data_IF_181342847843
#
_entry.id   IF_181342847843
#
_cell.length_a   1.000
_cell.length_b   1.000
_cell.length_c   1.000
_cell.angle_alpha   90.00
_cell.angle_beta   90.00
_cell.angle_gamma   90.00
#
_symmetry.space_group_name_H-M   'P 1'
#
loop_
_entity.id
_entity.type
_entity.pdbx_description
1 polymer ?
#
# COMPACT_ATOMS: atom_id res chain seq x y z
N UNK A 1 26.06 -22.28 -9.97
CA UNK A 1 26.26 -21.92 -11.54
C UNK A 1 26.49 -20.06 -11.20
N UNK A 2 26.05 -19.53 -10.87
CA UNK A 2 26.96 -18.17 -10.61
C UNK A 2 27.91 -17.93 -9.40
N UNK A 3 27.92 -18.55 -9.17
CA UNK A 3 29.36 -18.17 -7.93
C UNK A 3 29.23 -16.76 -7.42
N UNK A 4 27.55 -16.24 -6.71
CA UNK A 4 27.73 -14.72 -6.12
C UNK A 4 27.79 -15.05 -4.60
N UNK A 5 28.50 -14.18 -4.51
CA UNK A 5 28.55 -14.00 -3.10
C UNK A 5 28.15 -12.53 -2.79
N UNK A 6 26.90 -12.20 -2.28
CA UNK A 6 26.48 -11.27 -2.25
C UNK A 6 27.44 -9.92 -1.05
N UNK A 7 27.72 -8.85 -1.91
CA UNK A 7 27.74 -7.72 -1.18
C UNK A 7 27.07 -6.72 -0.69
N UNK A 8 25.89 -6.60 -1.48
CA UNK A 8 24.44 -6.02 -1.08
C UNK A 8 23.53 -6.25 -0.90
N UNK A 9 22.37 -6.73 -0.46
CA UNK A 9 20.87 -6.98 -0.65
C UNK A 9 20.48 -5.82 -0.18
N UNK A 10 19.48 -6.03 -1.86
CA UNK A 10 18.43 -5.23 -1.75
C UNK A 10 17.03 -5.57 -0.52
N UNK A 11 16.17 -4.95 -0.31
CA UNK A 11 14.63 -5.48 0.32
C UNK A 11 13.74 -4.28 0.43
N UNK A 12 12.48 -4.55 0.35
CA UNK A 12 11.26 -3.91 0.46
C UNK A 12 11.26 -3.38 2.17
N UNK A 13 10.87 -1.59 2.30
CA UNK A 13 10.46 -1.17 3.40
C UNK A 13 9.81 -1.94 4.53
N UNK A 14 9.16 -2.78 3.82
CA UNK A 14 8.17 -3.20 4.99
C UNK A 14 8.60 -4.37 5.66
N UNK A 15 8.90 -4.21 7.15
CA UNK A 15 9.84 -5.24 8.04
C UNK A 15 8.94 -6.56 8.33
N UNK A 16 7.61 -6.87 7.88
CA UNK A 16 7.49 -7.94 8.34
C UNK A 16 7.40 -9.09 7.13
N UNK A 17 7.82 -8.59 5.89
CA UNK A 17 8.11 -9.28 4.62
C UNK A 17 8.83 -10.64 4.63
N UNK A 18 8.30 -11.67 4.43
CA UNK A 18 9.24 -12.67 4.54
C UNK A 18 10.76 -12.84 3.70
N UNK A 19 10.32 -11.96 2.89
CA UNK A 19 11.59 -11.77 1.94
C UNK A 19 12.87 -10.75 2.60
N UNK A 20 12.30 -9.77 3.44
CA UNK A 20 12.84 -8.42 4.27
C UNK A 20 13.71 -9.37 5.59
N UNK A 21 13.10 -10.18 6.05
CA UNK A 21 13.11 -11.12 7.24
C UNK A 21 14.36 -11.90 6.60
N UNK A 22 14.37 -12.91 5.50
CA UNK A 22 15.86 -13.17 4.89
C UNK A 22 16.86 -12.42 4.84
N UNK A 23 16.54 -11.60 4.16
CA UNK A 23 17.45 -10.59 3.73
C UNK A 23 18.40 -9.93 5.09
N UNK A 24 17.89 -9.78 6.27
CA UNK A 24 18.01 -9.58 7.62
C UNK A 24 19.02 -10.68 8.22
N UNK A 25 18.25 -11.89 8.01
CA UNK A 25 19.54 -12.87 8.35
C UNK A 25 20.67 -13.13 7.52
N UNK A 26 20.10 -12.76 6.29
CA UNK A 26 21.65 -12.93 5.48
C UNK A 26 22.53 -11.79 5.71
N UNK A 27 22.40 -10.69 6.09
CA UNK A 27 23.18 -9.45 6.93
C UNK A 27 24.10 -9.98 7.54
N UNK A 28 23.84 -10.56 8.67
CA UNK A 28 24.26 -11.47 9.74
C UNK A 28 25.93 -11.81 9.19
N UNK A 29 25.86 -12.72 8.02
CA UNK A 29 27.21 -13.06 7.33
C UNK A 29 27.79 -12.33 6.43
N UNK A 30 27.57 -10.67 6.82
CA UNK A 30 28.44 -9.55 6.11
C UNK A 30 27.58 -8.70 5.25
N UNK A 31 27.18 -9.31 4.52
CA UNK A 31 26.35 -7.89 3.20
C UNK A 31 25.29 -6.95 3.90
N UNK A 32 25.66 -6.02 3.00
CA UNK A 32 24.83 -4.72 3.23
C UNK A 32 23.55 -4.71 3.08
N UNK A 33 22.68 -3.89 3.87
CA UNK A 33 21.70 -3.95 3.75
C UNK A 33 21.04 -2.59 2.70
N UNK A 34 20.37 -2.30 2.12
CA UNK A 34 19.55 -1.28 1.34
C UNK A 34 18.06 -1.37 0.95
N UNK A 35 17.45 -0.77 1.98
CA UNK A 35 16.00 -0.66 1.79
C UNK A 35 15.78 0.12 0.97
N UNK A 36 14.97 -0.47 -0.17
CA UNK A 36 14.36 0.06 -0.84
C UNK A 36 12.67 0.27 -1.22
N UNK A 37 11.78 1.63 -1.38
CA UNK A 37 10.64 1.75 -1.13
C UNK A 37 9.64 0.86 -2.45
N UNK A 38 8.77 0.27 -2.09
CA UNK A 38 8.07 -0.75 -2.92
C UNK A 38 7.36 0.10 -4.27
N UNK A 39 6.61 1.29 -4.52
CA UNK A 39 6.27 1.75 -5.72
C UNK A 39 7.13 2.93 -6.21
N UNK A 40 8.42 2.91 -5.28
CA UNK A 40 10.54 3.10 -6.51
C UNK A 40 10.25 2.47 -7.33
N UNK A 41 10.76 1.03 -6.67
CA UNK A 41 10.96 -0.19 -7.47
C UNK A 41 10.75 -0.73 -8.63
N UNK A 42 9.19 -0.21 -8.50
CA UNK A 42 8.28 -0.52 -9.48
C UNK A 42 8.42 0.90 -10.73
N UNK A 43 8.63 1.56 -10.44
CA UNK A 43 8.94 2.69 -11.17
C UNK A 43 10.60 2.23 -11.64
N UNK A 44 11.02 2.21 -10.78
CA UNK A 44 12.85 1.89 -11.46
C UNK A 44 13.11 0.70 -11.86
N UNK A 45 12.05 -0.15 -11.91
CA UNK A 45 11.99 -1.79 -12.59
C UNK A 45 11.80 -0.85 -14.05
N UNK A 46 10.72 -0.26 -14.45
CA UNK A 46 9.97 -0.25 -15.78
C UNK A 46 11.32 0.93 -16.35
N UNK A 47 12.04 1.66 -15.61
CA UNK A 47 12.78 2.53 -15.88
C UNK A 47 13.97 1.69 -16.30
N UNK A 48 14.54 0.71 -16.03
CA UNK A 48 15.80 -0.37 -16.32
C UNK A 48 15.26 -0.93 -17.65
N UNK A 49 13.96 -1.57 -17.50
CA UNK A 49 13.43 -2.00 -18.89
C UNK A 49 13.73 -0.99 -20.10
N UNK A 50 13.70 0.42 -19.92
CA UNK A 50 13.51 1.00 -20.61
C UNK A 50 14.94 1.52 -20.99
N UNK A 51 16.03 1.19 -20.46
CA UNK A 51 17.17 1.58 -20.37
C UNK A 51 17.35 3.40 -20.31
N UNK A 52 16.19 3.92 -19.21
CA UNK A 52 15.81 5.68 -18.90
C UNK A 52 16.85 5.88 -18.12
N UNK A 53 17.53 6.82 -18.36
CA UNK A 53 18.66 7.16 -17.05
C UNK A 53 17.91 8.80 -16.46
N UNK A 54 17.48 9.16 -17.18
CA UNK A 54 16.69 10.66 -16.51
C UNK A 54 16.03 10.34 -15.60
N UNK A 55 15.60 11.16 -14.70
CA UNK A 55 14.41 11.44 -13.95
C UNK A 55 12.92 11.50 -14.74
N UNK A 56 12.21 10.98 -13.82
CA UNK A 56 10.54 10.04 -14.65
C UNK A 56 9.52 10.89 -13.92
N UNK A 57 8.28 11.17 -14.32
CA UNK A 57 7.19 11.27 -13.60
C UNK A 57 6.72 9.24 -14.09
N UNK A 58 6.60 8.85 -12.31
CA UNK A 58 6.02 7.22 -12.52
C UNK A 58 4.70 7.51 -11.77
N UNK A 59 4.00 6.55 -12.24
CA UNK A 59 2.18 6.02 -11.58
C UNK A 59 2.67 4.51 -11.36
N UNK A 60 2.51 4.21 -10.02
CA UNK A 60 2.46 2.88 -9.13
C UNK A 60 1.10 2.98 -8.91
N UNK A 61 0.31 2.28 -9.17
CA UNK A 61 -1.05 1.58 -8.63
C UNK A 61 -1.04 -0.11 -8.41
N UNK A 62 -1.15 -0.23 -7.34
CA UNK A 62 -1.13 -1.27 -7.02
C UNK A 62 -2.27 -1.61 -6.09
N UNK A 63 -2.08 -3.02 -5.60
CA UNK A 63 -2.58 -3.01 -3.99
C UNK A 63 -2.79 -2.55 -2.67
N UNK A 64 -1.50 -3.30 -2.57
CA UNK A 64 -0.61 -2.68 -1.49
C UNK A 64 0.75 -2.70 -0.96
N UNK A 65 1.48 -1.43 -1.01
CA UNK A 65 2.96 -1.38 -0.32
C UNK A 65 2.65 -0.60 0.68
N UNK A 66 3.79 -0.53 1.25
CA UNK A 66 4.21 -0.18 2.59
C UNK A 66 4.79 1.47 2.55
N UNK A 67 3.94 2.43 2.60
CA UNK A 67 4.75 4.06 2.27
C UNK A 67 5.57 4.31 3.38
N UNK A 68 6.47 5.22 3.16
CA UNK A 68 7.75 6.09 3.79
C UNK A 68 6.38 6.29 5.41
N UNK A 69 5.62 6.72 5.10
CA UNK A 69 4.73 7.55 6.41
C UNK A 69 4.15 6.74 6.81
N UNK A 70 4.15 5.16 6.67
CA UNK A 70 3.42 4.26 7.55
C UNK A 70 2.13 3.71 7.49
N UNK A 71 1.58 4.22 6.17
CA UNK A 71 0.46 4.38 5.57
C UNK A 71 0.54 3.36 4.49
N UNK A 72 -0.63 2.80 4.62
CA UNK A 72 -0.83 1.64 2.98
C UNK A 72 -0.60 2.27 1.89
N UNK A 73 -0.01 2.47 0.86
CA UNK A 73 0.20 3.12 -1.08
C UNK A 73 -0.43 2.16 -1.73
N UNK A 74 -0.89 2.94 -3.08
CA UNK A 74 -1.21 1.63 -4.34
C UNK A 74 -1.63 2.87 -5.09
N UNK A 75 -1.60 3.68 -5.14
CA UNK A 75 -2.39 4.81 -5.77
C UNK A 75 -1.68 6.07 -5.73
N UNK A 76 -0.15 6.33 -6.27
CA UNK A 76 1.02 7.07 -5.83
C UNK A 76 1.37 7.55 -7.09
N UNK A 77 1.66 9.22 -7.35
CA UNK A 77 2.38 9.72 -8.41
C UNK A 77 3.48 10.12 -7.58
N UNK A 78 4.69 9.61 -8.26
CA UNK A 78 6.17 9.86 -8.08
C UNK A 78 7.34 10.61 -9.15
N UNK A 79 8.15 11.41 -8.68
CA UNK A 79 9.07 12.13 -9.54
C UNK A 79 10.26 11.02 -9.11
N UNK A 80 10.77 10.35 -9.98
CA UNK A 80 11.83 9.37 -9.47
C UNK A 80 12.85 9.36 -10.24
N UNK A 81 13.94 8.95 -10.29
CA UNK A 81 15.26 8.71 -9.93
C UNK A 81 15.73 7.08 -9.84
N UNK A 82 16.67 6.44 -9.83
CA UNK A 82 17.48 5.28 -9.38
C UNK A 82 17.95 5.29 -8.13
N UNK A 83 18.16 6.58 -7.73
CA UNK A 83 18.23 6.92 -5.98
C UNK A 83 17.77 7.06 -5.19
N UNK A 84 16.18 8.21 -5.86
CA UNK A 84 15.61 8.89 -5.45
C UNK A 84 13.99 9.22 -5.63
N UNK A 85 13.04 9.27 -4.84
CA UNK A 85 11.65 9.92 -5.54
C UNK A 85 11.34 10.49 -4.72
N UNK A 86 10.41 11.68 -5.48
CA UNK A 86 9.64 12.42 -4.19
C UNK A 86 8.12 12.41 -5.09
N UNK A 87 7.07 11.86 -3.95
CA UNK A 87 5.54 11.69 -4.13
C UNK A 87 5.16 13.31 -3.88
N UNK A 88 4.69 12.96 -5.76
CA UNK A 88 3.87 14.39 -5.66
C UNK A 88 2.37 14.33 -6.12
N UNK A 89 1.41 13.11 -5.86
CA UNK A 89 0.25 13.26 -5.90
C UNK A 89 -0.03 11.34 -5.40
N UNK A 90 -1.04 11.64 -4.46
CA UNK A 90 -1.63 10.25 -4.67
C UNK A 90 -3.50 10.43 -4.62
N UNK A 91 -3.96 9.32 -4.36
CA UNK A 91 -5.38 9.39 -3.88
C UNK A 91 -5.60 9.62 -2.48
N UNK A 92 -6.44 10.10 -2.52
CA UNK A 92 -7.10 10.59 -0.80
C UNK A 92 -6.50 9.19 0.26
N UNK A 93 -6.16 9.58 1.67
CA UNK A 93 -6.22 8.35 2.35
C UNK A 93 -7.97 8.37 3.22
N UNK A 94 -7.80 6.86 2.60
CA UNK A 94 -9.30 6.54 3.37
C UNK A 94 -8.95 5.38 4.07
N UNK A 95 -10.08 4.99 5.11
CA UNK A 95 -9.91 4.12 6.04
C UNK A 95 -10.13 2.85 5.47
N UNK A 96 -9.75 1.90 5.83
CA UNK A 96 -9.79 0.02 5.51
C UNK A 96 -10.07 -0.87 6.71
N UNK A 97 -11.31 -0.49 7.30
CA UNK A 97 -11.90 -1.10 8.56
C UNK A 97 -12.16 -2.32 8.29
N UNK A 98 -11.10 -3.17 9.70
CA UNK A 98 -10.72 -3.78 9.82
C UNK A 98 -9.29 -4.69 8.96
N UNK A 99 -8.73 -4.07 8.44
CA UNK A 99 -7.16 -3.84 7.45
C UNK A 99 -7.63 -5.22 6.90
N UNK A 100 -6.71 -6.30 6.76
CA UNK A 100 -7.09 -7.55 6.18
C UNK A 100 -8.08 -8.25 6.02
N UNK A 101 -9.33 -8.09 6.91
CA UNK A 101 -10.51 -8.39 6.85
C UNK A 101 -11.40 -7.69 5.66
N UNK A 102 -10.98 -6.29 5.43
CA UNK A 102 -11.60 -6.10 3.96
C UNK A 102 -11.04 -6.09 2.88
N UNK A 103 -10.35 -7.10 2.60
CA UNK A 103 -9.46 -7.76 1.37
C UNK A 103 -10.56 -8.58 1.24
N UNK A 104 -11.00 -9.33 1.98
CA UNK A 104 -11.81 -10.68 2.31
C UNK A 104 -13.31 -10.34 2.33
N UNK A 105 -13.80 -9.29 2.70
CA UNK A 105 -14.98 -8.63 2.54
C UNK A 105 -15.16 -7.21 1.73
N UNK A 106 -14.74 -6.90 0.62
CA UNK A 106 -14.76 -5.71 -0.34
C UNK A 106 -15.87 -4.79 0.26
N UNK A 107 -17.12 -4.98 0.37
CA UNK A 107 -18.17 -4.15 1.04
C UNK A 107 -17.13 -3.29 2.60
N UNK A 108 -16.26 -3.73 3.11
CA UNK A 108 -15.94 -3.30 3.81
C UNK A 108 -15.19 -1.59 3.76
N UNK A 109 -14.36 -1.82 3.12
CA UNK A 109 -13.78 -0.78 2.01
C UNK A 109 -14.66 -0.11 1.59
N UNK A 110 -15.82 -0.15 0.50
CA UNK A 110 -16.70 0.30 0.04
C UNK A 110 -17.44 0.95 0.95
N UNK A 111 -17.85 0.51 1.94
CA UNK A 111 -18.70 1.32 3.63
C UNK A 111 -17.17 2.59 4.05
N UNK A 112 -16.52 1.82 4.25
CA UNK A 112 -15.46 3.02 4.73
C UNK A 112 -15.11 4.47 3.97
N UNK A 113 -14.79 4.27 2.44
CA UNK A 113 -14.90 5.36 1.19
C UNK A 113 -16.15 6.07 1.35
N UNK A 114 -17.37 5.97 1.39
CA UNK A 114 -18.69 6.23 1.28
C UNK A 114 -19.03 7.35 2.10
N UNK A 115 -18.60 6.17 3.73
CA UNK A 115 -18.77 7.27 5.39
C UNK A 115 -17.97 8.48 5.09
N UNK A 116 -16.81 8.05 4.63
CA UNK A 116 -15.55 8.77 4.90
C UNK A 116 -15.94 10.16 3.80
N UNK A 117 -16.00 9.75 2.43
CA UNK A 117 -16.46 10.85 1.26
C UNK A 117 -17.80 11.46 1.73
N UNK A 118 -18.96 10.22 1.61
CA UNK A 118 -20.27 11.19 1.18
C UNK A 118 -21.32 10.77 2.46
N UNK A 119 -21.23 10.08 3.57
CA UNK A 119 -21.63 10.22 4.69
C UNK A 119 -22.85 9.14 4.77
N UNK A 120 -23.39 9.21 6.06
CA UNK A 120 -24.15 7.93 5.90
C UNK A 120 -25.47 7.68 4.95
N UNK A 121 -25.80 9.11 4.63
CA UNK A 121 -27.10 9.27 4.02
C UNK A 121 -27.35 8.52 2.47
N UNK A 122 -25.25 8.83 2.01
CA UNK A 122 -25.17 8.05 0.82
C UNK A 122 -25.35 6.54 0.76
N UNK A 123 -24.47 6.10 2.19
CA UNK A 123 -24.52 4.66 2.43
C UNK A 123 -26.08 4.20 2.46
N UNK A 124 -26.83 4.02 2.90
CA UNK A 124 -28.04 4.05 3.01
C UNK A 124 -28.62 4.22 2.12
N UNK A 125 -28.60 4.54 0.83
CA UNK A 125 -29.46 4.21 -0.53
C UNK A 125 -28.13 3.80 -1.45
N UNK A 126 -27.74 2.74 -0.76
CA UNK A 126 -26.84 1.38 -1.70
C UNK A 126 -27.27 -0.23 -1.63
N UNK A 127 -27.66 -0.18 -2.20
CA UNK A 127 -28.64 -1.66 -3.12
C UNK A 127 -27.58 -2.95 -1.79
N UNK A 128 -26.76 -3.01 -2.57
CA UNK A 128 -25.96 -4.22 -1.33
C UNK A 128 -25.96 -4.08 0.41
N UNK A 129 -26.34 -3.17 1.05
CA UNK A 129 -26.65 -2.66 2.24
C UNK A 129 -27.49 -4.05 3.28
N UNK A 130 -28.33 -3.85 1.66
CA UNK A 130 -29.42 -5.05 2.50
C UNK A 130 -28.94 -6.52 2.65
N UNK A 131 -27.73 -6.56 2.03
CA UNK A 131 -26.76 -8.23 2.35
C UNK A 131 -26.11 -7.63 3.55
N UNK A 132 -25.63 -6.60 4.05
CA UNK A 132 -24.97 -6.52 5.06
C UNK A 132 -25.86 -5.87 6.26
N UNK A 133 -25.26 -6.96 7.45
CA UNK A 133 -25.93 -7.24 8.96
C UNK A 133 -25.91 -5.22 9.40
N UNK A 134 -27.03 -4.91 10.04
CA UNK A 134 -26.52 -3.88 11.02
C UNK A 134 -25.74 -3.65 12.17
N UNK A 135 -25.37 -5.38 12.58
CA UNK A 135 -24.32 -4.98 13.39
C UNK A 135 -23.08 -4.71 12.92
N UNK A 136 -22.56 -5.69 11.95
CA UNK A 136 -21.24 -5.76 11.04
C UNK A 136 -21.39 -3.97 10.51
N UNK A 137 -22.40 -3.25 9.98
CA UNK A 137 -22.50 -1.73 9.60
C UNK A 137 -22.33 -1.30 10.73
N UNK A 138 -22.45 -1.11 12.05
CA UNK A 138 -22.17 -0.28 13.48
C UNK A 138 -20.56 -1.01 14.11
N UNK A 139 -19.94 -1.82 13.52
CA UNK A 139 -18.68 -2.71 14.27
C UNK A 139 -17.90 -1.93 13.02
N UNK A 140 -18.41 -1.09 11.76
CA UNK A 140 -17.16 -0.93 10.63
C UNK A 140 -17.48 0.70 11.12
N UNK A 141 -18.48 1.13 11.22
CA UNK A 141 -18.50 2.69 12.09
C UNK A 141 -17.50 2.81 13.22
N UNK A 142 -17.93 2.09 14.13
CA UNK A 142 -17.32 1.94 15.18
C UNK A 142 -15.63 2.32 14.91
N UNK A 143 -15.30 1.52 14.17
CA UNK A 143 -13.72 1.39 13.81
C UNK A 143 -13.18 2.26 13.33
N UNK A 144 -13.96 2.74 12.06
CA UNK A 144 -13.76 4.34 11.65
C UNK A 144 -13.03 5.60 12.48
N UNK A 145 -14.88 5.70 13.18
CA UNK A 145 -14.87 6.76 14.50
C UNK A 145 -13.56 6.76 15.23
N UNK A 146 -13.05 5.47 15.74
CA UNK A 146 -12.07 5.58 16.29
C UNK A 146 -10.47 4.78 16.05
N UNK A 147 -10.78 5.03 14.68
CA UNK A 147 -9.30 4.76 14.00
C UNK A 147 -8.57 3.28 14.30
N UNK A 148 -9.73 2.21 15.07
CA UNK A 148 -9.72 1.35 15.62
C UNK A 148 -9.63 -0.06 14.61
N UNK A 149 -8.27 -0.72 14.74
CA UNK A 149 -7.86 -1.72 13.16
C UNK A 149 -8.51 -1.09 12.09
N UNK A 150 -7.97 0.21 11.36
CA UNK A 150 -8.59 1.05 10.50
C UNK A 150 -7.45 1.76 9.78
N UNK A 151 -6.72 1.17 9.42
CA UNK A 151 -5.29 1.92 9.01
C UNK A 151 -5.78 2.69 7.36
N UNK A 152 -5.34 3.79 7.35
CA UNK A 152 -5.25 4.59 6.19
C UNK A 152 -4.52 3.87 4.69
N UNK A 153 -5.19 4.01 3.52
CA UNK A 153 -4.94 3.66 2.62
C UNK A 153 -5.49 4.70 1.22
N UNK A 154 -4.28 4.83 0.44
CA UNK A 154 -4.25 5.59 -0.89
C UNK A 154 -4.31 4.33 -2.14
N UNK A 155 -4.64 3.16 -1.95
CA UNK A 155 -4.14 1.97 -2.66
C UNK A 155 -5.62 1.85 -3.83
N UNK A 156 -5.43 2.00 -5.09
CA UNK A 156 -5.91 2.09 -6.36
C UNK A 156 -6.66 0.63 -6.23
N UNK A 157 -5.80 -0.75 -5.78
CA UNK A 157 -6.72 -1.74 -5.95
C UNK A 157 -7.23 -2.08 -4.89
N UNK A 158 -7.41 -1.13 -3.83
CA UNK A 158 -9.04 -1.22 -2.88
C UNK A 158 -9.83 -0.06 -3.28
N UNK A 159 -9.52 0.89 -4.05
CA UNK A 159 -10.85 1.11 -4.88
C UNK A 159 -11.47 0.33 -5.90
N UNK A 160 -10.88 -0.43 -6.41
CA UNK A 160 -11.63 -1.34 -7.32
C UNK A 160 -11.81 -2.59 -6.73
#
# INVERSE_FOLDING_TARGET
MFRIEPEIVAHDLHPDYLATKYAQELSKSGPKLIPVQHHHAHIASCMADNGLQSRVIGVAFDGTGMGSDGHTWGGEFLVSDYKSFNRVGHLEYLPLPGGDAAIKKPYRTAIGYILSLLGEDALRRLAFMEQVSEVETEIIKRQIERGLNSPLTSSMGRLF
#
